data_IF_347986120654
#
_entry.id   IF_347986120654
#
_cell.length_a   1.000
_cell.length_b   1.000
_cell.length_c   1.000
_cell.angle_alpha   90.00
_cell.angle_beta   90.00
_cell.angle_gamma   90.00
#
_symmetry.space_group_name_H-M   'P 1'
#
loop_
_entity.id
_entity.type
_entity.pdbx_description
1 polymer ?
#
# COMPACT_ATOMS: atom_id res chain seq x y z
N UNK A 1 -18.13 -5.91 -5.57
CA UNK A 1 -17.71 -5.86 -3.82
C UNK A 1 -16.59 -5.22 -4.07
N UNK A 2 -16.78 -4.09 -3.40
CA UNK A 2 -15.65 -2.58 -2.91
C UNK A 2 -14.65 -2.41 -1.47
N UNK A 3 -13.99 -1.67 -1.91
CA UNK A 3 -13.04 -1.07 -0.78
C UNK A 3 -13.40 0.20 -0.07
N UNK A 4 -12.74 0.09 0.81
CA UNK A 4 -13.25 1.42 1.47
C UNK A 4 -12.05 1.41 2.24
N UNK A 5 -11.06 3.12 1.44
CA UNK A 5 -9.99 3.15 2.53
C UNK A 5 -9.83 4.58 3.20
N UNK A 6 -9.56 4.66 4.51
CA UNK A 6 -10.01 5.99 5.13
C UNK A 6 -8.45 6.60 4.92
N UNK A 7 -8.00 7.91 4.41
CA UNK A 7 -6.81 8.69 4.69
C UNK A 7 -6.74 8.91 6.16
N UNK A 8 -6.15 8.97 7.02
CA UNK A 8 -5.52 9.64 8.51
C UNK A 8 -4.65 10.45 8.20
N UNK A 9 -4.61 11.90 8.13
CA UNK A 9 -3.57 12.80 7.61
C UNK A 9 -2.44 13.17 8.83
N UNK A 10 -2.47 12.36 10.46
CA UNK A 10 -2.00 12.64 11.20
C UNK A 10 -0.99 11.65 11.19
N UNK A 11 -0.03 12.55 11.64
CA UNK A 11 1.38 12.00 12.47
C UNK A 11 2.19 12.73 13.44
N UNK A 12 2.73 11.53 14.62
CA UNK A 12 3.26 12.62 15.50
C UNK A 12 4.76 13.32 15.56
N UNK A 13 4.91 12.52 14.19
CA UNK A 13 6.14 13.33 13.67
C UNK A 13 6.37 12.83 11.70
N UNK A 14 7.39 13.64 11.24
CA UNK A 14 6.65 13.18 9.91
C UNK A 14 8.27 12.38 9.28
N UNK A 15 8.48 11.28 8.91
CA UNK A 15 9.48 10.60 8.58
C UNK A 15 10.66 11.31 7.58
N UNK A 16 11.76 11.20 7.28
CA UNK A 16 12.56 11.87 6.04
C UNK A 16 12.25 11.79 4.79
N UNK A 17 11.84 10.43 4.70
CA UNK A 17 11.39 9.86 3.22
C UNK A 17 10.19 9.99 2.77
N UNK A 18 8.78 9.80 3.83
CA UNK A 18 7.95 9.97 3.64
C UNK A 18 7.30 11.06 2.47
N UNK A 19 6.53 10.87 1.88
CA UNK A 19 5.59 12.17 0.64
C UNK A 19 3.65 11.64 0.68
N UNK A 20 3.63 10.73 1.80
CA UNK A 20 2.27 10.71 2.10
C UNK A 20 1.80 12.37 2.68
N UNK A 21 0.46 12.86 2.01
CA UNK A 21 0.05 13.58 2.85
C UNK A 21 -0.24 13.54 4.66
N UNK A 22 -0.03 14.34 4.78
CA UNK A 22 0.21 14.09 6.71
C UNK A 22 0.27 15.83 7.84
N UNK A 23 -0.06 15.59 8.68
CA UNK A 23 -0.17 16.73 9.20
C UNK A 23 0.12 16.25 10.82
N UNK A 24 1.32 17.29 11.32
CA UNK A 24 0.87 17.00 12.89
C UNK A 24 0.51 18.07 13.70
N UNK A 25 -0.26 18.44 13.76
CA UNK A 25 -1.74 19.43 14.26
C UNK A 25 -2.75 18.51 15.16
N UNK A 26 -2.16 18.05 15.94
CA UNK A 26 -3.64 17.12 16.55
C UNK A 26 -4.73 18.00 16.70
N UNK A 27 -5.12 19.46 16.48
CA UNK A 27 -5.72 20.30 16.76
C UNK A 27 -6.82 19.97 15.63
N UNK A 28 -6.85 19.61 14.61
CA UNK A 28 -7.84 19.36 13.73
C UNK A 28 -8.25 18.28 14.02
N UNK A 29 -8.05 17.36 14.50
CA UNK A 29 -8.53 15.55 14.82
C UNK A 29 -10.00 15.52 14.18
N UNK A 30 -10.51 16.22 15.90
CA UNK A 30 -11.81 16.25 15.51
C UNK A 30 -13.17 17.01 14.23
N UNK A 31 -12.66 17.72 13.76
CA UNK A 31 -13.01 18.31 12.85
C UNK A 31 -12.71 17.66 11.77
N UNK A 32 -11.59 16.63 11.73
CA UNK A 32 -11.58 15.69 10.34
C UNK A 32 -12.19 14.80 10.82
N UNK A 33 -12.82 13.99 11.85
CA UNK A 33 -13.50 13.09 11.87
C UNK A 33 -14.72 12.86 11.45
N UNK A 34 -15.48 14.23 11.86
CA UNK A 34 -16.53 14.87 11.55
C UNK A 34 -16.80 15.04 9.78
N UNK A 35 -15.73 15.45 9.17
CA UNK A 35 -15.79 15.57 7.41
C UNK A 35 -15.49 14.38 7.32
N UNK A 36 -14.77 13.37 7.50
CA UNK A 36 -14.52 12.31 7.04
C UNK A 36 -16.16 11.28 6.89
N UNK A 37 -16.70 11.40 8.02
CA UNK A 37 -17.80 10.76 7.87
C UNK A 37 -18.93 11.39 7.32
N UNK A 38 -19.30 13.03 7.33
CA UNK A 38 -19.73 13.87 6.44
C UNK A 38 -19.30 13.41 4.99
N UNK A 39 -17.99 13.23 4.64
CA UNK A 39 -17.87 12.86 3.16
C UNK A 39 -18.55 11.69 3.13
N UNK A 40 -18.17 10.41 3.78
CA UNK A 40 -19.03 9.22 3.30
C UNK A 40 -20.33 9.41 3.49
N UNK A 41 -20.75 10.64 3.70
CA UNK A 41 -22.67 10.41 3.44
C UNK A 41 -22.71 11.15 2.34
N UNK A 42 -22.06 11.96 1.97
CA UNK A 42 -21.90 12.72 0.48
C UNK A 42 -21.39 11.99 -0.70
N UNK A 43 -20.83 10.78 -0.36
CA UNK A 43 -20.41 9.92 -1.48
C UNK A 43 -20.68 8.72 -1.55
N UNK A 44 -21.87 8.42 -0.82
CA UNK A 44 -22.45 6.62 -0.30
C UNK A 44 -22.98 6.08 -1.66
N UNK A 45 -22.90 7.07 -2.81
CA UNK A 45 -23.62 6.37 -4.12
C UNK A 45 -22.34 5.71 -4.75
N UNK A 46 -21.28 6.33 -4.85
CA UNK A 46 -20.17 5.86 -5.43
C UNK A 46 -20.07 4.92 -6.04
N UNK A 47 -20.18 3.83 -5.11
CA UNK A 47 -19.70 2.87 -5.26
C UNK A 47 -20.86 2.08 -6.15
N UNK A 48 -21.93 2.25 -5.98
CA UNK A 48 -22.80 2.10 -6.71
C UNK A 48 -23.72 0.79 -5.75
N UNK A 49 -23.76 1.24 -4.88
CA UNK A 49 -24.29 -0.08 -3.62
C UNK A 49 -23.91 -1.67 -3.46
N UNK A 50 -22.48 -1.40 -3.99
CA UNK A 50 -21.80 -2.64 -3.58
C UNK A 50 -21.68 -2.52 -2.30
N UNK A 51 -21.17 -3.79 -1.72
CA UNK A 51 -21.02 -4.29 -0.29
C UNK A 51 -19.73 -4.45 -0.34
N UNK A 52 -19.01 -3.32 0.98
CA UNK A 52 -17.86 -3.65 0.98
C UNK A 52 -17.30 -4.98 1.40
N UNK A 53 -16.29 -5.21 1.00
CA UNK A 53 -14.98 -6.27 0.84
C UNK A 53 -14.18 -6.15 2.12
N UNK A 54 -13.51 -4.92 1.90
CA UNK A 54 -12.44 -4.60 2.65
C UNK A 54 -12.24 -3.00 3.11
N UNK A 55 -11.67 -2.75 4.15
CA UNK A 55 -11.97 -1.53 4.85
C UNK A 55 -10.25 -1.50 5.25
N UNK A 56 -10.00 -0.15 5.15
CA UNK A 56 -8.40 -0.21 5.20
C UNK A 56 -8.20 1.39 5.96
N UNK A 57 -7.41 1.29 7.01
CA UNK A 57 -7.27 2.86 7.43
C UNK A 57 -5.14 3.27 7.24
N UNK A 58 -5.30 3.77 6.48
CA UNK A 58 -3.97 4.70 6.11
C UNK A 58 -3.59 5.79 5.85
N UNK A 59 -2.08 6.37 5.54
CA UNK A 59 -2.11 7.53 4.53
C UNK A 59 -0.96 8.25 6.15
N UNK A 60 -0.89 9.20 6.45
CA UNK A 60 -0.17 9.88 7.61
C UNK A 60 0.04 8.33 8.96
N UNK A 61 -0.72 8.52 9.96
CA UNK A 61 -0.42 7.36 10.97
C UNK A 61 -2.04 6.84 11.69
N UNK A 62 -2.46 5.87 11.47
CA UNK A 62 -3.84 5.84 11.80
C UNK A 62 -3.72 5.57 13.30
N UNK A 63 -2.57 4.99 13.79
CA UNK A 63 -2.89 4.75 15.54
C UNK A 63 -2.42 5.42 16.56
N UNK A 64 -2.51 6.91 15.86
CA UNK A 64 -2.45 8.04 16.38
C UNK A 64 -4.32 8.42 16.57
N UNK A 65 -5.30 8.11 16.19
CA UNK A 65 -6.66 8.07 17.02
C UNK A 65 -6.81 7.29 17.85
N UNK A 66 -7.80 7.55 18.77
CA UNK A 66 -8.42 6.58 19.29
C UNK A 66 -9.53 5.41 19.52
N UNK A 67 -9.72 4.56 20.13
CA UNK A 67 -10.86 3.77 19.93
C UNK A 67 -11.65 4.73 19.79
N UNK A 68 -12.63 5.54 20.52
CA UNK A 68 -13.80 6.35 20.34
C UNK A 68 -14.09 6.87 18.54
N UNK A 69 -13.15 7.51 18.72
CA UNK A 69 -12.60 7.98 17.01
C UNK A 69 -13.22 6.39 16.17
N UNK A 70 -12.43 5.41 16.02
CA UNK A 70 -12.52 4.36 15.52
C UNK A 70 -14.28 3.81 15.33
N UNK A 71 -14.84 4.15 16.03
CA UNK A 71 -15.62 3.38 16.74
C UNK A 71 -17.15 4.62 15.92
N UNK A 72 -16.66 5.99 15.84
CA UNK A 72 -17.86 6.80 15.13
C UNK A 72 -17.63 6.40 13.61
N UNK A 73 -16.42 6.12 13.22
CA UNK A 73 -16.01 6.17 11.78
C UNK A 73 -16.74 4.55 11.44
N UNK A 74 -16.48 3.72 12.30
CA UNK A 74 -17.23 2.50 11.40
C UNK A 74 -18.73 2.44 11.89
N UNK A 75 -19.53 3.04 12.68
CA UNK A 75 -20.67 3.31 13.14
C UNK A 75 -21.16 3.84 11.62
N UNK A 76 -20.58 4.94 11.14
CA UNK A 76 -20.96 5.82 9.89
C UNK A 76 -20.88 4.63 8.30
N UNK A 77 -19.19 3.87 7.88
CA UNK A 77 -19.26 3.11 7.82
C UNK A 77 -20.62 1.94 7.04
N UNK A 78 -21.15 1.44 8.50
CA UNK A 78 -22.09 0.51 9.02
C UNK A 78 -22.88 0.95 8.04
N UNK A 79 -23.87 1.81 8.65
CA UNK A 79 -24.83 2.54 8.25
C UNK A 79 -24.94 2.82 6.84
N UNK A 80 -23.78 3.58 6.34
CA UNK A 80 -24.08 3.98 4.67
C UNK A 80 -23.68 2.98 3.84
N UNK A 81 -22.64 2.01 3.66
CA UNK A 81 -22.32 0.56 2.56
C UNK A 81 -22.11 -0.63 3.50
N UNK A 82 -22.50 -1.08 4.67
CA UNK A 82 -22.69 -2.05 5.25
C UNK A 82 -21.21 -2.78 5.53
N UNK A 83 -21.10 -3.19 6.70
CA UNK A 83 -20.04 -4.06 6.65
C UNK A 83 -19.77 -4.98 7.00
N UNK A 84 -20.90 -5.60 7.10
CA UNK A 84 -21.47 -7.46 7.27
C UNK A 84 -20.35 -8.39 6.65
N UNK A 85 -20.21 -7.79 5.71
CA UNK A 85 -19.22 -9.03 4.12
C UNK A 85 -17.88 -8.19 4.24
N UNK A 86 -17.62 -7.78 5.17
CA UNK A 86 -16.04 -7.35 5.07
C UNK A 86 -15.05 -8.49 5.58
N UNK A 87 -14.02 -8.79 5.15
CA UNK A 87 -13.46 -10.06 5.05
C UNK A 87 -11.88 -9.49 5.59
N UNK A 88 -11.19 -8.30 5.45
CA UNK A 88 -10.12 -7.57 5.89
C UNK A 88 -10.83 -6.38 6.34
N UNK A 89 -10.42 -6.23 7.57
CA UNK A 89 -10.08 -4.74 7.92
C UNK A 89 -9.12 -4.08 8.70
N UNK A 90 -8.29 -3.35 7.91
CA UNK A 90 -6.99 -3.61 8.21
C UNK A 90 -6.76 -1.66 8.98
N UNK A 91 -5.75 -1.68 10.03
CA UNK A 91 -5.40 -0.40 10.94
C UNK A 91 -3.67 -0.39 10.34
N UNK A 92 -3.12 0.54 9.79
CA UNK A 92 -1.82 0.94 9.45
C UNK A 92 -1.09 1.49 11.15
N UNK A 93 0.11 1.16 11.77
CA UNK A 93 0.37 1.26 13.22
C UNK A 93 1.53 1.37 12.92
N UNK A 94 2.23 2.69 13.67
CA UNK A 94 3.84 2.76 14.39
C UNK A 94 4.00 1.94 15.43
N UNK A 95 4.94 1.44 15.70
CA UNK A 95 5.73 0.09 16.59
C UNK A 95 5.27 1.25 18.22
N UNK A 96 5.71 2.03 18.28
CA UNK A 96 5.44 2.82 19.33
C UNK A 96 4.32 3.56 19.79
N UNK A 97 3.59 3.08 18.87
CA UNK A 97 1.84 3.85 19.38
C UNK A 97 1.29 2.72 20.07
N UNK A 98 1.93 1.17 19.81
CA UNK A 98 1.30 -0.33 20.02
C UNK A 98 1.79 -0.44 21.53
N UNK A 99 1.02 -0.03 22.28
CA UNK A 99 1.34 0.40 23.68
C UNK A 99 0.22 -1.12 24.68
N UNK A 100 0.39 -1.73 25.70
CA UNK A 100 -0.23 -2.90 26.23
C UNK A 100 -2.04 -2.29 26.13
N UNK A 101 -2.11 -1.01 26.31
CA UNK A 101 -3.74 0.10 26.86
C UNK A 101 -3.98 -0.10 25.15
N UNK A 102 -3.36 0.56 24.48
CA UNK A 102 -3.99 0.97 23.07
C UNK A 102 -4.20 -0.66 22.01
N UNK A 103 -3.42 -1.23 22.39
CA UNK A 103 -3.38 -3.34 21.60
C UNK A 103 -5.37 -3.60 22.57
N UNK A 104 -4.73 -3.43 23.83
CA UNK A 104 -6.07 -3.88 24.43
C UNK A 104 -7.29 -3.61 23.80
N UNK A 105 -7.64 -1.76 23.54
CA UNK A 105 -8.48 -1.10 23.45
C UNK A 105 -8.74 -1.69 21.56
N UNK A 106 -7.56 -1.98 20.61
CA UNK A 106 -8.23 -2.77 19.36
C UNK A 106 -9.44 -3.95 19.45
N UNK A 107 -9.12 -4.60 20.30
CA UNK A 107 -10.13 -5.59 21.01
C UNK A 107 -11.49 -5.58 20.75
N UNK A 108 -12.16 -4.86 21.04
CA UNK A 108 -13.50 -3.36 20.98
C UNK A 108 -13.51 -3.32 19.58
N UNK A 109 -12.57 -3.28 18.55
CA UNK A 109 -13.23 -2.84 17.39
C UNK A 109 -12.99 -4.06 16.30
N UNK A 110 -13.21 -3.84 15.42
CA UNK A 110 -13.43 -4.95 14.09
C UNK A 110 -12.02 -4.70 13.30
N UNK A 111 -11.03 -4.55 13.74
CA UNK A 111 -9.45 -4.60 13.04
C UNK A 111 -9.19 -5.99 13.33
N UNK A 112 -8.87 -6.81 11.95
CA UNK A 112 -8.67 -8.06 11.87
C UNK A 112 -7.41 -7.95 11.52
N UNK A 113 -6.46 -7.41 10.79
CA UNK A 113 -5.32 -6.84 10.43
C UNK A 113 -4.75 -5.74 10.83
N UNK A 114 -3.41 -5.82 10.96
CA UNK A 114 -2.18 -4.97 10.71
C UNK A 114 -1.28 -4.49 10.38
N UNK A 115 -0.90 -3.72 9.82
CA UNK A 115 0.21 -3.11 8.87
C UNK A 115 1.25 -2.41 10.00
N UNK A 116 2.57 -2.88 9.89
CA UNK A 116 3.07 -1.89 10.71
C UNK A 116 4.65 -1.68 10.10
N UNK A 117 4.60 0.01 10.20
CA UNK A 117 5.32 0.49 9.78
C UNK A 117 6.99 0.21 10.75
N UNK A 118 7.97 -0.74 10.32
CA UNK A 118 9.30 -1.33 11.20
C UNK A 118 10.44 -0.28 10.23
N UNK A 119 9.86 -0.57 9.22
CA UNK A 119 11.02 0.47 8.35
C UNK A 119 12.29 -0.73 8.04
N UNK A 120 13.01 -1.02 9.73
CA UNK A 120 14.24 -1.65 9.73
C UNK A 120 14.80 -2.09 11.11
N UNK A 121 15.37 -3.17 12.12
CA UNK A 121 15.78 -3.39 12.89
C UNK A 121 17.01 -2.76 13.42
N UNK A 122 17.63 -2.44 12.09
CA UNK A 122 19.21 -1.08 12.72
C UNK A 122 19.04 0.56 13.22
N UNK A 123 19.45 0.28 14.61
CA UNK A 123 19.05 1.78 15.20
C UNK A 123 19.56 2.96 14.24
N UNK A 124 20.89 2.73 13.61
CA UNK A 124 21.08 3.27 12.57
C UNK A 124 20.67 4.17 11.44
N UNK A 125 19.71 3.10 10.99
CA UNK A 125 18.58 3.25 9.60
C UNK A 125 17.58 3.75 10.33
N UNK A 126 16.97 3.42 11.60
CA UNK A 126 15.62 4.37 12.47
C UNK A 126 16.14 5.61 12.68
N UNK A 127 16.92 5.73 13.39
CA UNK A 127 17.45 7.64 13.23
C UNK A 127 17.65 7.69 11.70
N UNK A 128 18.01 7.60 11.04
CA UNK A 128 17.96 8.21 9.76
C UNK A 128 16.77 8.64 9.02
N UNK A 129 15.79 7.18 9.12
CA UNK A 129 15.02 7.78 9.11
C UNK A 129 13.49 8.70 9.75
N UNK A 130 14.18 9.44 10.57
CA UNK A 130 13.70 9.72 11.59
C UNK A 130 12.48 9.02 12.34
N UNK A 131 12.65 7.64 12.60
CA UNK A 131 11.80 6.65 13.05
C UNK A 131 11.63 7.28 14.74
N UNK A 132 10.36 7.53 15.43
CA UNK A 132 10.29 7.54 16.91
C UNK A 132 10.32 6.17 17.95
N UNK A 133 10.66 5.00 17.07
CA UNK A 133 10.99 3.69 17.61
C UNK A 133 12.18 3.18 17.76
N UNK A 134 12.54 1.99 18.39
CA UNK A 134 13.72 1.41 18.40
C UNK A 134 13.36 0.02 18.33
N UNK A 135 14.03 -0.83 18.03
CA UNK A 135 14.04 -2.07 17.33
C UNK A 135 13.64 -2.89 18.83
N UNK A 136 13.87 -2.84 19.83
CA UNK A 136 13.01 -3.14 21.28
C UNK A 136 11.28 -3.20 21.02
N UNK A 137 10.86 -2.05 20.24
CA UNK A 137 9.63 -1.71 20.94
C UNK A 137 9.02 -1.94 19.04
N UNK A 138 9.66 -2.31 18.36
CA UNK A 138 9.29 -2.98 17.14
C UNK A 138 8.60 -4.67 17.32
N UNK A 139 9.54 -5.25 17.75
CA UNK A 139 9.09 -6.49 18.32
C UNK A 139 8.64 -6.77 19.45
N UNK A 140 8.39 -5.67 20.76
CA UNK A 140 7.57 -5.74 21.56
C UNK A 140 6.13 -5.52 20.88
N UNK A 141 5.95 -4.66 20.23
CA UNK A 141 4.65 -4.21 19.38
C UNK A 141 3.72 -5.48 18.64
N UNK A 142 4.82 -6.14 17.76
CA UNK A 142 4.32 -7.78 17.32
C UNK A 142 3.99 -8.61 18.49
N UNK A 143 4.81 -9.19 18.75
CA UNK A 143 4.73 -9.38 19.94
C UNK A 143 2.73 -9.25 21.29
N UNK A 144 2.88 -7.60 21.43
CA UNK A 144 2.05 -7.61 22.10
C UNK A 144 0.55 -7.75 21.05
N UNK A 145 0.44 -7.37 19.83
CA UNK A 145 -0.48 -7.95 19.13
C UNK A 145 -0.68 -9.32 18.95
N UNK A 146 0.28 -10.05 18.92
CA UNK A 146 0.27 -11.57 18.68
C UNK A 146 -0.67 -12.19 20.24
N UNK A 147 -0.38 -11.47 21.23
CA UNK A 147 -0.86 -12.35 22.53
C UNK A 147 -2.28 -11.42 22.85
N UNK A 148 -2.48 -10.55 22.21
CA UNK A 148 -4.09 -9.94 21.99
C UNK A 148 -4.80 -10.44 20.85
N UNK A 149 -4.45 -11.45 20.05
CA UNK A 149 -5.22 -12.47 19.97
C UNK A 149 -5.24 -11.91 18.28
N UNK A 150 -4.30 -10.83 17.55
CA UNK A 150 -3.95 -10.39 16.39
C UNK A 150 -3.12 -11.26 15.37
N UNK A 151 -3.61 -12.11 14.87
CA UNK A 151 -1.93 -13.12 14.11
C UNK A 151 -2.04 -12.26 12.60
N UNK A 152 -2.97 -11.33 11.62
CA UNK A 152 -2.49 -11.13 10.58
C UNK A 152 -1.64 -10.07 10.97
N UNK A 153 -0.61 -9.99 10.66
CA UNK A 153 -0.01 -8.79 11.42
C UNK A 153 0.72 -8.89 9.98
N UNK A 154 0.96 -7.77 9.54
CA UNK A 154 2.41 -7.12 8.41
C UNK A 154 3.56 -6.18 9.06
N UNK A 155 4.27 -6.55 8.19
CA UNK A 155 5.72 -5.64 8.55
C UNK A 155 6.08 -5.16 7.86
N UNK A 156 6.35 -3.62 7.47
CA UNK A 156 6.95 -2.57 6.36
C UNK A 156 8.62 -2.61 6.71
N UNK A 157 9.27 -2.88 5.67
CA UNK A 157 10.65 -2.77 5.61
C UNK A 157 11.28 -2.06 4.55
N UNK A 158 12.32 -0.81 4.77
CA UNK A 158 12.73 -0.40 3.59
C UNK A 158 14.21 -0.70 3.65
N UNK A 159 14.53 -0.95 2.27
CA UNK A 159 16.10 -1.41 1.79
C UNK A 159 16.27 -0.91 0.29
N UNK A 160 17.68 -0.39 0.63
CA UNK A 160 18.29 0.54 -0.03
C UNK A 160 18.88 1.67 0.64
N UNK A 161 18.96 1.47 1.92
CA UNK A 161 19.38 3.09 2.70
C UNK A 161 21.18 3.27 2.11
N UNK A 162 21.13 4.19 2.53
CA UNK A 162 22.29 5.32 1.94
C UNK A 162 23.66 4.47 3.19
N UNK A 163 24.23 4.03 2.24
CA UNK A 163 25.28 3.07 3.46
C UNK A 163 24.99 2.04 3.90
N UNK A 164 24.00 1.39 3.65
CA UNK A 164 23.35 0.00 3.66
C UNK A 164 24.57 -0.49 3.40
N UNK A 165 24.85 -2.21 3.92
CA UNK A 165 25.40 -3.65 3.60
C UNK A 165 24.40 -4.57 3.30
N UNK A 166 24.93 -5.57 2.24
CA UNK A 166 24.21 -6.82 2.17
C UNK A 166 24.25 -7.25 3.54
N UNK A 167 25.21 -7.81 4.36
CA UNK A 167 24.81 -8.46 5.56
C UNK A 167 24.12 -7.97 6.60
N UNK A 168 23.91 -6.46 6.22
CA UNK A 168 22.52 -5.53 7.59
C UNK A 168 21.34 -5.66 7.02
N UNK A 169 20.97 -5.95 5.71
CA UNK A 169 19.99 -5.97 4.72
C UNK A 169 19.72 -7.34 5.41
N UNK A 170 20.67 -8.85 5.02
CA UNK A 170 20.37 -9.85 5.36
C UNK A 170 19.91 -10.18 7.24
N UNK A 171 20.30 -9.23 7.84
CA UNK A 171 20.28 -9.28 9.27
C UNK A 171 18.71 -8.68 9.70
N UNK A 172 18.38 -7.74 8.87
CA UNK A 172 17.17 -7.14 9.06
C UNK A 172 15.75 -8.18 8.61
N UNK A 173 15.96 -9.10 7.25
CA UNK A 173 15.14 -10.35 6.50
C UNK A 173 15.47 -11.54 8.00
N UNK A 174 16.51 -11.82 8.70
CA UNK A 174 16.31 -12.54 9.87
C UNK A 174 15.68 -12.45 10.76
N UNK A 175 15.43 -11.14 10.97
CA UNK A 175 14.83 -10.70 12.19
C UNK A 175 13.38 -10.61 12.10
N UNK A 176 13.19 -10.33 10.78
CA UNK A 176 11.46 -10.15 10.28
C UNK A 176 10.68 -12.07 9.55
N UNK A 177 12.24 -12.36 9.39
CA UNK A 177 11.51 -14.36 9.47
C UNK A 177 11.60 -15.06 10.69
N UNK A 178 12.36 -14.51 11.42
CA UNK A 178 12.14 -14.88 13.12
C UNK A 178 10.71 -14.37 13.86
N UNK A 179 10.12 -13.26 13.82
CA UNK A 179 9.27 -13.11 14.02
C UNK A 179 8.05 -13.76 13.67
N UNK A 180 7.72 -15.02 12.61
CA UNK A 180 6.69 -15.47 12.02
C UNK A 180 6.05 -15.02 11.81
N UNK A 181 6.11 -14.06 11.61
CA UNK A 181 4.89 -12.93 10.75
C UNK A 181 3.94 -13.50 9.56
N UNK A 182 3.08 -13.60 9.22
CA UNK A 182 1.99 -14.48 8.11
C UNK A 182 2.40 -13.15 6.72
N UNK A 183 2.65 -12.15 6.74
CA UNK A 183 3.05 -10.79 5.34
C UNK A 183 4.28 -9.82 6.22
N UNK A 184 5.24 -9.67 4.82
CA UNK A 184 6.13 -8.59 4.63
C UNK A 184 5.64 -7.82 3.49
N UNK A 185 5.91 -6.44 3.86
CA UNK A 185 6.01 -5.75 2.62
C UNK A 185 7.19 -5.13 2.69
N UNK A 186 8.31 -4.68 1.76
CA UNK A 186 9.75 -4.45 1.28
C UNK A 186 9.87 -3.49 0.06
N UNK A 187 9.75 -2.30 0.37
CA UNK A 187 10.03 -1.27 -0.46
C UNK A 187 11.62 -0.86 -0.75
N UNK A 188 12.03 -0.44 -1.82
CA UNK A 188 12.89 0.10 -2.07
C UNK A 188 13.12 1.42 -1.49
N UNK A 189 14.28 2.19 -1.15
CA UNK A 189 13.99 3.51 -0.79
C UNK A 189 14.00 4.75 -2.20
N UNK A 190 13.33 5.44 -1.93
CA UNK A 190 12.73 6.34 -3.16
C UNK A 190 12.91 7.75 -2.84
N UNK A 191 13.49 8.71 -3.73
CA UNK A 191 13.90 10.00 -3.63
C UNK A 191 12.88 11.32 -3.93
N UNK A 192 11.85 10.92 -3.07
CA UNK A 192 10.88 11.49 -3.73
C UNK A 192 10.69 13.39 -3.83
N UNK A 193 10.07 13.68 -5.05
CA UNK A 193 10.71 15.43 -5.14
C UNK A 193 9.83 15.62 -3.96
N UNK A 194 9.96 16.69 -3.10
CA UNK A 194 10.04 17.56 -2.49
C UNK A 194 9.94 16.89 -0.65
N UNK A 195 10.46 15.94 -0.87
CA UNK A 195 10.62 15.43 0.65
C UNK A 195 11.79 15.98 1.26
N UNK A 196 12.08 15.89 2.44
CA UNK A 196 13.34 16.14 3.54
C UNK A 196 14.61 15.23 2.70
N UNK A 197 14.04 14.09 2.63
CA UNK A 197 15.13 12.55 1.93
C UNK A 197 16.02 13.40 0.72
N UNK A 198 15.12 13.74 -0.49
CA UNK A 198 15.43 14.57 -1.57
C UNK A 198 16.18 15.70 -1.54
N UNK A 199 15.87 16.98 -0.94
CA UNK A 199 16.93 17.71 -0.48
C UNK A 199 18.16 17.80 0.20
N UNK A 200 18.14 16.33 0.86
CA UNK A 200 19.51 15.66 1.31
C UNK A 200 20.33 15.39 0.51
N UNK A 201 19.63 14.46 -0.82
CA UNK A 201 20.18 14.34 -1.86
C UNK A 201 20.96 15.06 -3.01
N UNK A 202 19.97 16.46 -3.08
CA UNK A 202 20.59 17.60 -3.66
C UNK A 202 21.46 18.50 -3.09
N UNK A 203 21.32 18.37 -2.05
CA UNK A 203 22.45 18.90 -1.00
C UNK A 203 23.58 17.77 -1.21
N UNK A 204 23.66 17.40 -1.70
CA UNK A 204 25.11 16.36 -1.92
C UNK A 204 25.36 15.66 -0.14
N UNK A 205 24.26 15.62 0.53
CA UNK A 205 24.61 15.10 2.02
C UNK A 205 24.48 13.75 2.14
N UNK A 206 23.58 12.89 1.24
CA UNK A 206 22.98 12.00 1.27
C UNK A 206 23.06 11.32 -0.25
N UNK A 207 23.78 10.14 -0.90
CA UNK A 207 24.40 9.11 -1.08
C UNK A 207 23.09 8.09 -1.67
N UNK A 208 22.78 8.21 -2.35
CA UNK A 208 21.89 6.51 -2.92
C UNK A 208 22.75 5.59 -3.02
N UNK A 209 22.64 4.70 -3.08
CA UNK A 209 23.20 3.07 -3.02
C UNK A 209 23.30 2.86 -4.51
N UNK A 210 24.37 2.64 -4.84
CA UNK A 210 25.08 1.92 -6.45
C UNK A 210 23.90 0.73 -7.03
N UNK A 211 23.68 1.07 -8.38
CA UNK A 211 22.63 -0.06 -8.96
C UNK A 211 22.65 -1.31 -8.72
N UNK A 212 23.91 -1.52 -8.54
CA UNK A 212 24.51 -3.51 -8.66
C UNK A 212 23.90 -3.53 -7.12
N UNK A 213 24.29 -3.04 -6.00
CA UNK A 213 23.96 -3.30 -4.90
C UNK A 213 22.91 -3.30 -4.45
N UNK A 214 21.43 -2.25 -5.43
CA UNK A 214 20.17 -2.39 -5.17
C UNK A 214 19.88 -3.88 -5.97
N UNK A 215 20.11 -4.19 -7.14
CA UNK A 215 19.59 -5.34 -7.38
C UNK A 215 20.28 -6.80 -6.54
N UNK A 216 21.20 -6.41 -5.99
CA UNK A 216 21.66 -7.92 -4.97
C UNK A 216 20.89 -7.74 -3.92
N UNK A 217 20.58 -6.27 -3.04
CA UNK A 217 19.05 -6.88 -2.00
C UNK A 217 17.85 -7.10 -2.03
N UNK A 218 17.86 -6.48 -3.64
CA UNK A 218 16.29 -7.05 -3.89
C UNK A 218 16.44 -8.55 -4.28
N UNK A 219 17.49 -9.02 -4.80
CA UNK A 219 17.41 -10.61 -5.32
C UNK A 219 17.40 -11.90 -3.81
N UNK A 220 18.21 -11.05 -3.04
CA UNK A 220 18.22 -11.16 -1.28
C UNK A 220 16.77 -11.55 -0.66
N UNK A 221 16.26 -10.15 -0.64
CA UNK A 221 14.95 -10.46 -0.35
C UNK A 221 14.11 -11.59 -0.95
N UNK A 222 14.17 -11.65 -2.28
CA UNK A 222 13.43 -12.30 -2.67
C UNK A 222 13.89 -13.88 -2.28
N UNK A 223 14.72 -14.41 -2.49
CA UNK A 223 15.26 -15.48 -2.12
C UNK A 223 14.93 -15.78 -0.60
N UNK A 224 15.27 -15.29 0.43
CA UNK A 224 15.05 -15.45 1.29
C UNK A 224 14.19 -15.60 2.31
N UNK A 225 12.93 -14.72 1.84
CA UNK A 225 11.36 -14.66 1.80
C UNK A 225 10.94 -15.42 1.14
N UNK A 226 10.88 -16.33 0.33
CA UNK A 226 10.44 -17.43 -0.60
C UNK A 226 11.23 -18.62 -0.39
N UNK A 227 12.60 -18.62 0.50
CA UNK A 227 12.94 -20.05 1.17
C UNK A 227 12.36 -19.97 2.80
N UNK A 228 11.78 -18.89 3.07
CA UNK A 228 11.31 -18.96 4.64
C UNK A 228 9.57 -19.07 4.49
N UNK A 229 8.91 -19.45 2.99
CA UNK A 229 7.80 -20.50 2.71
C UNK A 229 6.75 -18.99 2.49
N UNK A 230 7.37 -17.69 1.84
CA UNK A 230 6.57 -16.68 2.00
C UNK A 230 6.26 -16.57 -0.16
N UNK A 231 5.54 -16.34 -0.40
CA UNK A 231 5.05 -16.16 -1.59
C UNK A 231 5.30 -14.20 -2.13
N UNK A 232 6.33 -14.32 -2.97
CA UNK A 232 6.54 -13.14 -3.74
C UNK A 232 4.91 -12.77 -4.75
N UNK A 233 3.84 -12.41 -4.40
CA UNK A 233 2.55 -12.13 -4.98
C UNK A 233 2.54 -11.09 -5.64
N UNK A 234 3.16 -9.95 -5.32
CA UNK A 234 3.22 -8.62 -5.99
C UNK A 234 4.66 -7.89 -5.96
N UNK A 235 4.95 -6.97 -6.48
CA UNK A 235 6.52 -6.47 -6.63
C UNK A 235 7.18 -6.06 -5.03
N UNK A 236 6.26 -5.51 -4.41
CA UNK A 236 6.63 -5.57 -2.78
C UNK A 236 6.30 -6.26 -1.98
N UNK A 237 5.38 -7.11 -1.77
CA UNK A 237 4.82 -7.52 -1.16
C UNK A 237 4.94 -8.66 -0.86
N UNK A 238 4.87 -10.01 -0.07
CA UNK A 238 5.21 -11.47 0.54
C UNK A 238 4.45 -11.59 1.67
N UNK A 239 3.75 -12.80 1.18
CA UNK A 239 2.94 -13.51 1.77
C UNK A 239 2.88 -15.03 2.18
N UNK A 240 2.51 -15.51 3.27
CA UNK A 240 2.06 -16.27 3.64
C UNK A 240 1.04 -16.60 2.59
N UNK A 241 0.35 -18.08 1.95
CA UNK A 241 -0.72 -18.44 1.93
C UNK A 241 -1.92 -18.17 2.88
N UNK A 242 -2.86 -17.83 2.08
CA UNK A 242 -3.99 -16.64 2.64
C UNK A 242 -4.09 -15.95 3.56
N UNK A 243 -3.07 -14.84 3.71
CA UNK A 243 -2.40 -13.55 4.60
C UNK A 243 -2.07 -13.00 3.71
N UNK A 244 -2.06 -12.88 2.09
CA UNK A 244 -1.97 -11.89 0.96
C UNK A 244 -3.22 -10.38 1.45
N UNK A 245 -2.44 -8.90 1.24
CA UNK A 245 -3.19 -8.18 2.01
C UNK A 245 -4.44 -8.03 0.78
N UNK A 246 -5.74 -8.16 1.17
CA UNK A 246 -6.77 -7.88 0.34
C UNK A 246 -7.05 -6.88 -0.38
N UNK A 247 -7.22 -5.95 0.41
CA UNK A 247 -7.41 -4.13 0.33
C UNK A 247 -6.41 -4.31 -0.83
N UNK A 248 -5.27 -3.82 -0.79
CA UNK A 248 -3.55 -3.64 -1.63
C UNK A 248 -3.72 -4.73 -2.60
N UNK A 249 -4.12 -5.88 -2.44
CA UNK A 249 -4.81 -6.61 -3.87
C UNK A 249 -5.87 -6.44 -4.86
N UNK A 250 -6.97 -5.94 -3.84
CA UNK A 250 -8.05 -5.09 -5.01
C UNK A 250 -7.40 -3.93 -6.11
N UNK A 251 -6.41 -3.54 -5.61
CA UNK A 251 -5.93 -2.35 -6.58
C UNK A 251 -5.69 -2.56 -7.88
N UNK A 252 -4.80 -3.60 -8.04
CA UNK A 252 -4.21 -4.69 -9.02
C UNK A 252 -5.69 -5.46 -9.84
N UNK A 253 -6.80 -5.99 -9.14
CA UNK A 253 -7.65 -6.58 -9.60
C UNK A 253 -8.71 -5.40 -10.40
N UNK A 254 -8.60 -4.36 -10.20
CA UNK A 254 -9.42 -3.30 -11.05
C UNK A 254 -10.78 -3.12 -9.93
N UNK A 255 -10.48 -3.81 -8.91
CA UNK A 255 -12.23 -3.65 -7.89
C UNK A 255 -12.20 -2.06 -7.63
N UNK A 256 -13.50 -1.77 -7.34
CA UNK A 256 -13.75 -0.54 -6.94
C UNK A 256 -13.58 -0.47 -5.46
N UNK A 257 -13.16 1.03 -5.18
CA UNK A 257 -12.73 1.54 -4.26
C UNK A 257 -13.22 2.81 -3.93
N UNK A 258 -13.81 3.39 -2.68
CA UNK A 258 -13.86 4.74 -2.63
C UNK A 258 -12.84 5.09 -1.10
N UNK A 259 -12.60 6.03 -1.54
CA UNK A 259 -11.06 6.74 -0.77
C UNK A 259 -11.84 8.09 -0.14
N UNK A 260 -11.73 8.25 1.53
CA UNK A 260 -12.18 9.26 2.24
C UNK A 260 -10.97 9.66 2.89
N UNK A 261 -11.00 11.45 3.06
CA UNK A 261 -10.00 12.20 3.48
C UNK A 261 -8.92 12.66 2.71
N UNK A 262 -8.26 13.52 3.16
CA UNK A 262 -7.54 14.34 2.01
C UNK A 262 -6.56 13.67 1.56
N UNK A 263 -6.16 13.93 -0.02
CA UNK A 263 -5.54 12.99 -0.58
C UNK A 263 -5.73 11.47 -1.19
N UNK A 264 -7.06 11.39 -0.48
CA UNK A 264 -7.68 9.93 -0.44
C UNK A 264 -7.96 9.74 -2.27
N UNK A 265 -8.00 8.61 -3.15
CA UNK A 265 -7.71 8.37 -4.30
C UNK A 265 -9.26 7.36 -3.97
N UNK A 266 -10.04 7.02 -4.99
CA UNK A 266 -11.15 6.41 -5.47
C UNK A 266 -11.31 5.88 -7.05
N UNK A 267 -11.80 4.93 -7.11
CA UNK A 267 -11.82 4.13 -8.51
C UNK A 267 -13.06 3.61 -8.57
N UNK A 268 -13.79 4.18 -9.62
CA UNK A 268 -15.16 3.23 -10.17
C UNK A 268 -15.72 1.80 -11.02
N UNK A 269 -14.55 2.05 -12.01
CA UNK A 269 -14.29 1.32 -13.08
C UNK A 269 -14.62 1.90 -14.35
N UNK A 270 -14.89 3.32 -14.54
CA UNK A 270 -14.58 4.35 -15.46
C UNK A 270 -14.23 4.94 -14.97
N UNK A 271 -14.14 5.63 -13.70
CA UNK A 271 -13.26 7.33 -13.25
C UNK A 271 -12.17 7.03 -12.03
N UNK A 272 -11.12 7.64 -11.98
CA UNK A 272 -10.51 8.08 -11.21
C UNK A 272 -10.54 9.48 -10.24
N UNK A 273 -10.71 9.16 -8.70
CA UNK A 273 -11.00 10.44 -8.39
C UNK A 273 -9.80 10.68 -6.80
N UNK A 274 -9.22 12.27 -6.76
CA UNK A 274 -8.92 12.34 -5.49
C UNK A 274 -9.10 13.69 -4.76
N UNK A 275 -9.03 13.30 -3.67
CA UNK A 275 -9.52 14.77 -2.87
C UNK A 275 -8.17 15.83 -2.41
N UNK A 276 -8.42 16.55 -2.84
CA UNK A 276 -7.21 17.66 -2.57
C UNK A 276 -6.09 17.65 -0.89
N UNK A 277 -4.83 17.20 -1.27
CA UNK A 277 -3.60 17.19 -0.70
C UNK A 277 -3.80 18.69 0.19
N UNK A 278 -4.95 18.93 0.70
CA UNK A 278 -4.68 19.81 1.75
C UNK A 278 -6.03 20.06 2.97
N UNK A 279 -5.23 19.48 4.18
CA UNK A 279 -6.63 19.28 5.27
C UNK A 279 -7.70 20.29 5.49
N UNK A 280 -7.03 22.12 5.76
CA UNK A 280 -8.16 22.99 5.44
C UNK A 280 -9.38 22.73 4.11
N UNK A 281 -8.39 23.42 3.44
CA UNK A 281 -9.64 23.17 1.98
C UNK A 281 -10.35 21.95 2.05
N UNK A 282 -10.34 20.51 2.16
CA UNK A 282 -10.59 19.43 2.41
C UNK A 282 -12.34 19.67 3.51
N UNK A 283 -11.46 19.88 4.73
CA UNK A 283 -12.44 20.69 5.69
C UNK A 283 -13.15 21.49 5.36
N UNK A 284 -13.55 22.54 4.72
CA UNK A 284 -13.92 23.84 4.39
C UNK A 284 -14.96 22.74 2.96
N UNK A 285 -14.12 22.24 2.45
CA UNK A 285 -15.48 22.12 0.91
C UNK A 285 -16.65 21.13 1.55
N UNK A 286 -15.64 19.89 2.83
CA UNK A 286 -16.95 19.35 3.21
C UNK A 286 -17.91 19.74 4.06
N UNK A 287 -17.53 20.71 4.59
CA UNK A 287 -18.79 21.53 5.59
C UNK A 287 -19.63 22.45 4.72
N UNK A 288 -19.20 23.05 3.12
CA UNK A 288 -19.99 23.79 2.51
C UNK A 288 -20.82 22.43 1.56
N UNK A 289 -20.77 20.74 1.69
CA UNK A 289 -21.25 19.82 0.85
C UNK A 289 -20.84 19.88 -0.20
N UNK A 290 -19.20 20.44 -0.59
CA UNK A 290 -18.76 20.36 -2.18
C UNK A 290 -17.72 19.90 -2.15
N UNK A 291 -17.49 18.60 -1.70
CA UNK A 291 -16.08 17.91 -1.89
C UNK A 291 -15.08 18.56 -2.81
N UNK A 292 -13.60 19.00 -2.21
CA UNK A 292 -12.85 19.47 -3.58
C UNK A 292 -12.02 17.93 -4.00
N UNK A 293 -12.50 17.53 -5.12
CA UNK A 293 -11.68 16.49 -5.72
C UNK A 293 -11.46 16.90 -6.90
N UNK A 294 -10.46 16.02 -7.65
CA UNK A 294 -10.18 16.16 -8.83
C UNK A 294 -10.51 14.62 -9.20
N UNK A 295 -10.92 14.71 -10.66
CA UNK A 295 -11.97 13.52 -11.51
C UNK A 295 -10.71 12.89 -12.88
N UNK A 296 -10.55 12.18 -13.42
CA UNK A 296 -9.79 11.41 -14.58
C UNK A 296 -11.16 10.62 -14.90
N UNK A 297 -11.33 10.81 -16.31
CA UNK A 297 -12.15 9.78 -17.08
C UNK A 297 -11.14 8.99 -17.87
N UNK A 298 -11.42 7.87 -17.72
CA UNK A 298 -10.80 6.45 -17.91
C UNK A 298 -11.30 6.23 -19.51
N UNK A 299 -10.13 6.77 -20.46
CA UNK A 299 -10.70 6.29 -21.70
C UNK A 299 -10.43 4.08 -22.00
N UNK A 300 -10.73 3.85 -22.77
CA UNK A 300 -10.21 2.33 -23.66
C UNK A 300 -9.10 2.03 -23.16
N UNK A 301 -7.87 3.03 -23.89
CA UNK A 301 -6.29 3.11 -23.68
C UNK A 301 -5.55 3.40 -22.63
N UNK A 302 -6.20 4.22 -21.56
CA UNK A 302 -5.92 4.01 -20.15
C UNK A 302 -6.26 2.87 -19.67
N UNK A 303 -7.77 2.54 -19.71
CA UNK A 303 -8.31 1.47 -19.46
C UNK A 303 -7.15 0.25 -19.28
N UNK A 304 -6.99 -0.31 -20.70
CA UNK A 304 -5.82 -1.46 -21.65
C UNK A 304 -4.38 -1.35 -20.80
N UNK A 305 -3.91 0.11 -20.62
CA UNK A 305 -2.51 0.20 -19.95
C UNK A 305 -2.90 0.08 -18.39
N UNK A 306 -3.61 0.57 -17.77
CA UNK A 306 -3.69 0.12 -16.74
C UNK A 306 -3.63 -1.46 -15.69
N UNK A 307 -4.70 -2.19 -16.83
CA UNK A 307 -4.67 -3.76 -16.98
C UNK A 307 -3.40 -4.11 -17.24
N UNK A 308 -2.50 -4.02 -18.06
CA UNK A 308 -1.24 -4.32 -18.36
C UNK A 308 -0.36 -4.18 -17.23
N UNK A 309 -0.65 -2.59 -16.52
CA UNK A 309 0.92 -2.04 -15.60
C UNK A 309 0.21 -3.42 -14.24
N UNK A 310 -0.72 -3.16 -13.75
CA UNK A 310 -1.32 -4.09 -12.40
C UNK A 310 -1.55 -5.30 -12.62
N UNK A 311 -1.79 -5.97 -13.73
CA UNK A 311 -1.92 -7.30 -14.13
C UNK A 311 -0.45 -7.73 -14.01
N UNK A 312 0.54 -7.52 -14.43
CA UNK A 312 2.22 -7.43 -14.56
C UNK A 312 2.51 -7.51 -13.35
N UNK A 313 2.49 -6.68 -12.12
CA UNK A 313 2.82 -6.04 -11.40
C UNK A 313 2.78 -7.61 -9.72
N UNK A 314 1.70 -8.41 -10.58
CA UNK A 314 1.12 -9.81 -9.49
C UNK A 314 1.74 -10.51 -10.04
N UNK A 315 2.04 -11.42 -9.15
CA UNK A 315 2.01 -13.41 -10.16
C UNK A 315 0.71 -13.88 -10.51
N UNK A 316 -0.30 -13.60 -10.16
CA UNK A 316 -1.73 -14.21 -11.19
C UNK A 316 -0.95 -13.15 -12.59
N UNK A 317 -0.46 -12.39 -12.77
CA UNK A 317 -0.01 -11.91 -14.74
C UNK A 317 -1.73 -11.20 -15.28
N UNK A 318 -1.81 -11.23 -16.30
CA UNK A 318 -2.52 -11.02 -17.49
C UNK A 318 -3.29 -12.16 -18.22
N UNK A 319 -4.28 -12.57 -18.30
CA UNK A 319 -4.76 -13.67 -19.41
C UNK A 319 -5.32 -12.62 -20.57
N UNK A 320 -4.75 -12.93 -21.60
CA UNK A 320 -4.88 -12.40 -23.12
C UNK A 320 -6.46 -12.84 -23.43
N UNK A 321 -7.00 -13.85 -22.88
CA UNK A 321 -8.38 -13.92 -23.11
C UNK A 321 -9.35 -12.76 -22.74
N UNK A 322 -8.48 -12.26 -21.56
CA UNK A 322 -9.41 -11.11 -20.70
C UNK A 322 -9.24 -9.42 -21.88
N UNK A 323 -7.61 -9.89 -22.24
CA UNK A 323 -7.33 -8.63 -23.68
C UNK A 323 -8.81 -8.36 -24.60
N UNK A 324 -8.89 -9.52 -24.70
CA UNK A 324 -9.64 -9.77 -26.43
C UNK A 324 -11.41 -9.38 -25.70
N UNK A 325 -11.54 -9.88 -24.85
CA UNK A 325 -13.09 -9.60 -24.41
C UNK A 325 -13.07 -8.07 -23.92
N UNK A 326 -11.86 -7.68 -23.20
CA UNK A 326 -12.55 -6.41 -22.64
C UNK A 326 -11.83 -5.31 -23.54
N UNK A 327 -11.43 -5.54 -24.49
CA UNK A 327 -10.27 -4.39 -25.06
C UNK A 327 -10.31 -4.49 -26.74
N UNK A 328 -11.07 -5.67 -26.96
CA UNK A 328 -10.75 -5.93 -28.58
C UNK A 328 -9.60 -6.76 -28.99
N UNK A 329 -9.96 -7.51 -30.20
CA UNK A 329 -9.10 -8.11 -30.74
C UNK A 329 -7.53 -7.39 -31.20
N UNK A 330 -7.85 -6.55 -31.95
CA UNK A 330 -6.78 -5.65 -32.04
C UNK A 330 -5.47 -4.96 -30.80
N UNK A 331 -6.17 -4.55 -29.60
CA UNK A 331 -5.46 -5.02 -28.95
C UNK A 331 -4.61 -6.13 -28.79
N UNK A 332 -4.87 -7.46 -28.36
CA UNK A 332 -4.98 -8.73 -28.02
C UNK A 332 -3.79 -8.70 -29.04
N UNK A 333 -3.74 -8.90 -30.26
CA UNK A 333 -2.95 -8.54 -31.37
C UNK A 333 -1.71 -7.83 -31.12
N UNK A 334 -1.68 -6.56 -30.61
CA UNK A 334 -1.00 -5.89 -30.53
C UNK A 334 -0.11 -6.24 -28.91
N UNK A 335 -0.44 -6.78 -27.91
CA UNK A 335 0.24 -7.24 -26.82
C UNK A 335 0.73 -8.39 -26.90
N UNK A 336 0.41 -9.35 -28.03
CA UNK A 336 1.12 -10.63 -28.71
C UNK A 336 2.57 -10.43 -29.23
N UNK A 337 2.07 -9.32 -30.08
CA UNK A 337 3.29 -8.82 -30.64
C UNK A 337 4.83 -8.17 -29.78
N UNK A 338 4.45 -7.22 -29.10
CA UNK A 338 5.02 -6.73 -28.23
C UNK A 338 5.59 -7.71 -27.25
N UNK A 339 5.23 -8.81 -26.16
CA UNK A 339 5.08 -9.51 -25.76
C UNK A 339 6.15 -10.87 -26.22
N UNK A 340 6.31 -10.76 -27.63
CA UNK A 340 7.20 -11.69 -28.60
C UNK A 340 8.44 -12.19 -28.21
N UNK A 341 9.33 -10.66 -27.91
CA UNK A 341 10.61 -10.29 -27.94
C UNK A 341 11.03 -10.82 -26.35
N UNK A 342 9.94 -10.18 -25.64
CA UNK A 342 10.18 -11.19 -24.28
C UNK A 342 10.02 -12.24 -23.64
N UNK A 343 9.20 -12.47 -24.54
CA UNK A 343 8.99 -14.46 -23.76
C UNK A 343 10.18 -15.27 -24.78
N UNK A 344 10.69 -14.86 -25.67
CA UNK A 344 11.70 -15.38 -26.47
C UNK A 344 13.20 -14.74 -25.35
N UNK A 345 13.03 -14.24 -24.72
CA UNK A 345 14.30 -13.64 -23.99
C UNK A 345 14.27 -14.41 -22.51
N UNK A 346 12.95 -14.48 -22.32
CA UNK A 346 12.71 -15.45 -21.03
C UNK A 346 12.01 -14.30 -19.60
N UNK A 347 12.41 -13.18 -20.04
CA UNK A 347 11.44 -11.87 -19.56
C UNK A 347 9.95 -12.12 -18.81
N UNK A 348 9.29 -12.61 -19.64
CA UNK A 348 7.79 -12.78 -19.50
C UNK A 348 7.79 -14.58 -19.71
N UNK A 349 6.74 -15.25 -18.67
CA UNK A 349 6.81 -16.39 -19.36
C UNK A 349 4.96 -16.81 -19.19
N UNK A 350 4.32 -17.61 -20.44
CA UNK A 350 3.29 -17.77 -20.75
C UNK A 350 3.43 -18.95 -20.13
N UNK A 351 2.01 -19.10 -19.60
CA UNK A 351 1.68 -20.39 -18.66
C UNK A 351 0.19 -20.55 -19.10
N UNK A 352 -0.23 -21.38 -20.18
CA UNK A 352 -1.51 -21.73 -20.88
C UNK A 352 -1.99 -20.29 -21.75
N UNK A 353 -2.77 -19.35 -21.02
CA UNK A 353 -3.32 -18.01 -21.79
C UNK A 353 -3.03 -16.71 -20.65
N UNK A 354 -2.30 -16.85 -19.72
CA UNK A 354 -1.53 -16.37 -18.87
C UNK A 354 0.01 -15.69 -18.81
N UNK A 355 0.04 -14.51 -19.15
CA UNK A 355 1.28 -13.30 -19.06
C UNK A 355 1.76 -13.63 -17.75
N UNK A 356 3.00 -13.66 -16.90
CA UNK A 356 3.60 -13.47 -16.05
C UNK A 356 5.16 -12.66 -16.41
N UNK A 357 5.70 -11.37 -15.51
CA UNK A 357 6.87 -11.43 -15.35
C UNK A 357 7.76 -12.56 -14.57
N UNK A 358 8.76 -13.00 -15.03
CA UNK A 358 9.51 -14.13 -14.90
C UNK A 358 10.41 -13.62 -13.84
N UNK A 359 11.36 -14.12 -12.90
CA UNK A 359 12.28 -13.42 -11.73
C UNK A 359 13.23 -12.63 -12.25
N UNK A 360 13.86 -12.90 -13.47
CA UNK A 360 14.44 -12.10 -14.39
C UNK A 360 13.87 -10.69 -14.78
N UNK A 361 12.57 -10.87 -15.14
CA UNK A 361 12.31 -9.66 -15.63
C UNK A 361 11.53 -8.85 -14.67
N UNK A 362 11.16 -9.59 -13.92
CA UNK A 362 10.89 -8.44 -12.63
C UNK A 362 12.01 -7.36 -12.32
N UNK A 363 12.76 -7.22 -12.51
CA UNK A 363 14.48 -6.55 -12.67
C UNK A 363 14.23 -5.15 -13.33
N UNK A 364 13.17 -5.41 -14.48
CA UNK A 364 13.17 -4.62 -15.65
C UNK A 364 11.70 -4.52 -15.67
N UNK A 365 10.73 -4.84 -14.68
CA UNK A 365 9.43 -5.00 -15.20
C UNK A 365 8.99 -3.50 -15.74
N UNK A 366 9.02 -2.01 -15.09
CA UNK A 366 8.31 -0.90 -16.02
C UNK A 366 9.17 -1.01 -17.24
N UNK A 367 10.49 -1.10 -17.96
CA UNK A 367 10.49 -1.38 -19.04
C UNK A 367 9.35 -2.10 -20.26
N UNK A 368 9.61 -3.34 -19.26
CA UNK A 368 8.73 -4.38 -19.95
C UNK A 368 7.19 -3.93 -20.23
N UNK A 369 6.83 -3.25 -18.79
CA UNK A 369 5.04 -3.02 -19.19
C UNK A 369 5.24 -1.40 -20.10
N UNK A 370 6.10 -0.71 -19.93
CA UNK A 370 6.12 0.41 -21.02
C UNK A 370 5.82 -0.18 -22.55
N UNK A 371 6.66 -0.83 -22.76
CA UNK A 371 6.84 -1.57 -23.82
C UNK A 371 5.38 -2.26 -24.53
N UNK A 372 4.45 -2.71 -23.56
CA UNK A 372 3.04 -3.44 -23.48
C UNK A 372 2.53 -2.43 -23.92
N UNK A 373 2.13 -1.00 -23.28
CA UNK A 373 1.25 0.10 -23.27
C UNK A 373 0.69 0.32 -24.84
N UNK A 374 -0.60 0.53 -25.08
CA UNK A 374 -1.05 1.01 -26.27
C UNK A 374 -0.80 2.68 -26.05
N UNK A 375 0.03 2.95 -27.53
CA UNK A 375 0.24 4.36 -27.51
C UNK A 375 -0.59 5.04 -28.89
#
# INVERSE_FOLDING_TARGET
MAGLYIHIPFCAKRCLYCDFFSNTDMKFKEPYIDAAIREMELRQEYIGGEPLDTIYFGGGTPSQLQQADFERIFEAADRLFGTSSCTEITLEANPDDMTPEYVASLRNLPFNRISMGVQSFKEKDLRFLNRRHDREQALRAVGLCKENGIQNISIDLIYGLPGQTLEEWQENLDEAIRLEIPHISAYHLIYEEGTALYKLMEAGKVTPIEEDLSVTLFSTLINRLTEAGYLHYEISNFGRPGYFSRHNSSYWTGTKYIGIGPSAHSYDGESRQWNISSLPRYLQGIKAGIPDIEIEELDINTKYNDFIITGLRTMWGIRTADIRERFGEEKQTYLEQQAATYLRQGLLIRENDTLTLSKKGIFISDGIMSDLLWV
#
